data_IF_171757099164
#
_entry.id   IF_171757099164
#
_cell.length_a   1.000
_cell.length_b   1.000
_cell.length_c   1.000
_cell.angle_alpha   90.00
_cell.angle_beta   90.00
_cell.angle_gamma   90.00
#
_symmetry.space_group_name_H-M   'P 1'
#
loop_
_entity.id
_entity.type
_entity.pdbx_description
1 polymer ?
#
# COMPACT_ATOMS: atom_id res chain seq x y z
N UNK A 1 12.27 -2.16 15.36
CA UNK A 1 11.36 -2.41 14.13
C UNK A 1 9.83 -2.05 15.13
N UNK A 2 8.70 -1.17 14.92
CA UNK A 2 7.60 -1.18 15.22
C UNK A 2 6.77 -2.23 15.35
N UNK A 3 6.27 -3.01 16.30
CA UNK A 3 5.32 -3.97 16.07
C UNK A 3 3.93 -3.43 15.33
N UNK A 4 4.01 -3.71 14.40
CA UNK A 4 2.68 -3.45 13.30
C UNK A 4 1.71 -4.30 13.39
N UNK A 5 0.99 -4.54 13.86
CA UNK A 5 -0.18 -5.35 14.18
C UNK A 5 -0.66 -5.92 13.38
N UNK A 6 -1.41 -4.65 12.66
CA UNK A 6 -2.23 -4.56 11.55
C UNK A 6 -2.70 -3.51 10.53
N UNK A 7 -2.72 -3.56 9.23
CA UNK A 7 -2.57 -1.85 8.45
C UNK A 7 -4.02 -2.36 7.82
N UNK A 8 -3.61 -0.98 7.15
CA UNK A 8 -5.34 -0.32 6.45
C UNK A 8 -4.22 -0.10 4.89
N UNK A 9 -4.95 -0.84 4.04
CA UNK A 9 -4.80 -0.59 2.08
C UNK A 9 -5.97 0.64 1.25
N UNK A 10 -5.07 1.60 1.15
CA UNK A 10 -6.15 2.43 0.48
C UNK A 10 -5.28 2.33 -1.01
N UNK A 11 -6.23 2.98 -1.90
CA UNK A 11 -6.10 3.06 -3.64
C UNK A 11 -6.70 4.28 -4.16
N UNK A 12 -5.31 5.27 -3.85
CA UNK A 12 -6.50 6.58 -5.12
C UNK A 12 -5.23 6.60 -6.30
N UNK A 13 -6.11 7.48 -6.97
CA UNK A 13 -5.50 7.74 -8.63
C UNK A 13 -5.17 9.13 -8.32
N UNK A 14 -3.72 9.08 -9.34
CA UNK A 14 -3.05 9.92 -9.48
C UNK A 14 -2.80 10.59 -10.85
N UNK A 15 -2.77 11.99 -10.92
CA UNK A 15 -2.08 12.31 -12.21
C UNK A 15 -0.22 12.47 -12.17
N UNK A 16 -0.30 11.03 -12.66
CA UNK A 16 1.51 11.33 -12.95
C UNK A 16 2.17 11.90 -14.05
N UNK A 17 3.01 12.32 -14.37
CA UNK A 17 3.72 12.93 -15.95
C UNK A 17 4.86 11.69 -15.91
N UNK A 18 4.57 10.73 -16.86
CA UNK A 18 5.15 10.01 -17.65
C UNK A 18 5.62 10.08 -18.83
N UNK A 19 6.66 10.02 -19.45
CA UNK A 19 6.92 10.04 -20.90
C UNK A 19 6.18 11.39 -21.67
N UNK A 20 6.21 12.58 -20.84
CA UNK A 20 5.87 14.04 -21.01
C UNK A 20 4.52 14.14 -21.23
N UNK A 21 3.63 12.68 -21.26
CA UNK A 21 2.68 12.54 -21.27
C UNK A 21 1.84 12.56 -19.38
N UNK A 22 0.68 13.02 -19.42
CA UNK A 22 -0.23 12.73 -17.83
C UNK A 22 -1.27 11.55 -18.13
N UNK A 23 -0.77 10.88 -17.36
CA UNK A 23 -1.72 9.65 -17.15
C UNK A 23 -2.23 9.68 -16.01
N UNK A 24 -3.38 8.65 -15.39
CA UNK A 24 -4.10 8.23 -14.42
C UNK A 24 -3.55 7.39 -13.94
N UNK A 25 -2.65 7.49 -12.46
CA UNK A 25 -1.92 5.87 -11.94
C UNK A 25 -2.15 5.68 -10.87
N UNK A 26 -2.96 4.57 -10.56
CA UNK A 26 -3.04 4.17 -9.63
C UNK A 26 -2.30 3.97 -8.42
N UNK A 27 -2.13 4.67 -7.01
CA UNK A 27 -1.24 4.17 -6.01
C UNK A 27 -1.90 3.91 -4.66
N UNK A 28 -0.75 2.91 -4.22
CA UNK A 28 -1.72 2.26 -3.34
C UNK A 28 -0.77 2.57 -2.26
N UNK A 29 -1.57 2.95 -0.82
CA UNK A 29 -1.13 3.50 0.03
C UNK A 29 -1.29 2.41 1.37
N UNK A 30 0.15 2.14 2.06
CA UNK A 30 -0.65 1.10 2.97
C UNK A 30 -0.23 1.70 4.31
N UNK A 31 -1.21 1.70 4.94
CA UNK A 31 -0.79 2.75 6.64
C UNK A 31 -1.03 1.35 7.84
N UNK A 32 0.03 1.28 8.32
CA UNK A 32 0.07 0.62 9.49
C UNK A 32 -0.08 1.21 10.87
N UNK A 33 -0.93 0.15 11.51
CA UNK A 33 -0.87 0.79 12.96
C UNK A 33 0.01 -0.23 14.02
N UNK A 34 0.27 0.74 14.68
CA UNK A 34 1.50 0.39 16.10
C UNK A 34 0.06 -0.41 17.16
N UNK A 35 1.07 -1.52 18.10
CA UNK A 35 0.50 -2.13 18.90
C UNK A 35 -0.10 -0.27 20.27
N UNK A 36 0.59 0.27 20.14
CA UNK A 36 -0.08 1.95 21.15
C UNK A 36 -0.94 2.26 19.84
N UNK A 37 -1.80 2.17 19.06
CA UNK A 37 -2.42 2.92 17.70
C UNK A 37 -2.13 3.55 17.39
N UNK A 38 -0.45 3.85 17.07
CA UNK A 38 -0.45 4.83 15.85
C UNK A 38 0.37 4.71 14.83
N UNK A 39 -0.39 5.23 14.02
CA UNK A 39 -0.72 5.14 12.56
C UNK A 39 1.33 5.62 12.10
N UNK A 40 1.01 4.90 11.25
CA UNK A 40 2.25 4.85 10.27
C UNK A 40 2.59 4.72 8.84
N UNK A 41 3.16 5.06 7.65
CA UNK A 41 2.95 4.71 6.41
C UNK A 41 4.28 3.69 6.01
N UNK A 42 3.53 2.74 6.21
CA UNK A 42 4.28 1.38 5.61
C UNK A 42 4.80 1.40 3.64
N UNK A 43 4.07 1.78 3.01
CA UNK A 43 4.71 2.42 1.85
C UNK A 43 3.93 2.93 0.85
N UNK A 44 4.00 2.97 0.24
CA UNK A 44 3.73 3.69 -1.12
C UNK A 44 3.89 3.19 -2.68
N UNK A 45 3.11 2.58 -3.20
CA UNK A 45 3.36 1.57 -4.36
C UNK A 45 2.58 2.35 -5.54
N UNK A 46 3.30 2.69 -6.77
CA UNK A 46 2.59 3.49 -7.79
C UNK A 46 2.39 2.46 -9.12
N UNK A 47 1.35 2.05 -9.32
CA UNK A 47 1.24 0.72 -9.95
C UNK A 47 0.44 1.13 -11.29
N UNK A 48 1.90 0.83 -12.36
CA UNK A 48 0.86 1.14 -14.16
C UNK A 48 -0.16 0.13 -14.41
N UNK A 49 -0.51 -0.79 -13.37
CA UNK A 49 -1.41 -1.63 -13.59
C UNK A 49 -2.38 -2.46 -12.56
N UNK A 50 -3.85 -2.16 -12.30
CA UNK A 50 -4.69 -2.90 -11.32
C UNK A 50 -4.64 -4.44 -11.56
N UNK A 51 -3.57 -5.38 -12.19
CA UNK A 51 -3.86 -6.45 -11.81
C UNK A 51 -3.95 -7.38 -10.81
N UNK A 52 -4.72 -8.50 -10.71
CA UNK A 52 -4.62 -9.48 -9.46
C UNK A 52 -3.28 -10.01 -9.59
N UNK A 53 -2.05 -10.10 -10.47
CA UNK A 53 -0.48 -10.23 -10.17
C UNK A 53 -0.21 -9.17 -9.05
N UNK A 54 -0.40 -8.29 -9.99
CA UNK A 54 0.22 -6.96 -8.65
C UNK A 54 -0.44 -6.80 -7.09
N UNK A 55 -1.57 -7.21 -7.20
CA UNK A 55 -1.91 -7.00 -5.83
C UNK A 55 -1.17 -8.16 -5.07
N UNK A 56 -1.56 -9.04 -5.48
CA UNK A 56 -1.00 -10.21 -4.65
C UNK A 56 1.01 -10.00 -4.17
N UNK A 57 1.71 -9.54 -5.27
CA UNK A 57 2.93 -8.82 -4.91
C UNK A 57 2.91 -8.41 -4.27
N UNK A 58 1.80 -7.22 -4.00
CA UNK A 58 1.91 -5.99 -2.79
C UNK A 58 1.62 -6.49 -1.57
N UNK A 59 0.53 -7.62 -1.41
CA UNK A 59 0.31 -8.55 -0.25
C UNK A 59 1.41 -9.29 0.26
N UNK A 60 1.98 -9.79 -0.40
CA UNK A 60 3.50 -10.79 0.04
C UNK A 60 4.07 -10.01 0.38
N UNK A 61 4.48 -9.00 -0.09
CA UNK A 61 5.40 -7.88 0.40
C UNK A 61 4.98 -7.21 1.70
N UNK A 62 4.00 -6.97 1.81
CA UNK A 62 3.56 -6.81 3.18
C UNK A 62 3.48 -8.10 4.50
N UNK A 63 3.35 -9.13 4.11
CA UNK A 63 3.17 -10.40 4.41
C UNK A 63 5.06 -10.97 5.21
N UNK A 64 5.62 -10.61 3.89
CA UNK A 64 7.17 -10.57 4.03
C UNK A 64 7.74 -9.56 5.10
N UNK A 65 7.26 -8.12 5.35
CA UNK A 65 7.29 -7.00 6.53
C UNK A 65 6.91 -7.53 7.78
N UNK A 66 5.94 -8.91 7.94
CA UNK A 66 5.84 -9.40 9.06
C UNK A 66 4.54 -8.53 9.56
N UNK A 67 3.95 -7.98 9.02
CA UNK A 67 2.32 -7.27 8.84
C UNK A 67 1.14 -8.37 8.24
N UNK A 68 0.62 -8.87 9.64
CA UNK A 68 -0.03 -10.47 9.36
C UNK A 68 -2.00 -9.77 9.04
N UNK A 69 -2.40 -8.89 9.37
CA UNK A 69 -3.56 -8.67 9.66
C UNK A 69 -4.09 -7.40 9.18
N UNK A 70 -4.89 -7.25 8.13
CA UNK A 70 -5.65 -6.31 7.25
C UNK A 70 -7.01 -6.14 8.54
N UNK A 71 -6.68 -4.57 8.58
CA UNK A 71 -8.12 -4.25 9.22
C UNK A 71 -9.04 -3.68 8.21
N UNK A 72 -10.87 -3.83 8.97
CA UNK A 72 -11.63 -2.91 8.23
C UNK A 72 -11.72 -2.40 9.14
N UNK A 73 -12.30 -1.09 8.84
CA UNK A 73 -13.00 0.28 9.39
C UNK A 73 -14.31 -0.27 10.13
#
# INVERSE_FOLDING_TARGET
MSNLSNYLLDATVLKIRIDRVVKNVADYIILGITAEGTKEIIGIWIGNNKTSKYWLSLLNEIKNRGIERCSYL
#
